data_IF_101520149254
#
_entry.id   IF_101520149254
#
_cell.length_a   1.000
_cell.length_b   1.000
_cell.length_c   1.000
_cell.angle_alpha   90.00
_cell.angle_beta   90.00
_cell.angle_gamma   90.00
#
_symmetry.space_group_name_H-M   'P 1'
#
loop_
_entity.id
_entity.type
_entity.pdbx_description
1 polymer ?
#
# COMPACT_ATOMS: atom_id res chain seq x y z
N UNK A 1 19.41 -13.79 -13.17
CA UNK A 1 18.30 -15.03 -13.82
C UNK A 1 17.04 -15.04 -12.94
N UNK A 2 17.39 -14.86 -11.55
CA UNK A 2 16.49 -15.29 -10.39
C UNK A 2 15.33 -13.93 -10.17
N UNK A 3 16.01 -13.05 -10.22
CA UNK A 3 15.17 -11.03 -10.28
C UNK A 3 14.43 -11.11 -11.18
N UNK A 4 14.67 -12.04 -12.52
CA UNK A 4 13.68 -11.27 -13.45
C UNK A 4 12.21 -12.38 -13.48
N UNK A 5 12.46 -13.18 -13.13
CA UNK A 5 10.47 -14.04 -12.40
C UNK A 5 9.87 -13.31 -11.60
N UNK A 6 10.76 -12.75 -10.53
CA UNK A 6 10.29 -12.32 -9.40
C UNK A 6 9.45 -10.79 -9.65
N UNK A 7 9.74 -9.94 -10.65
CA UNK A 7 9.58 -8.95 -11.36
C UNK A 7 8.09 -9.01 -11.76
N UNK A 8 8.36 -10.45 -13.08
CA UNK A 8 6.71 -10.88 -13.49
C UNK A 8 5.66 -11.17 -12.69
N UNK A 9 5.85 -11.52 -11.44
CA UNK A 9 4.85 -12.12 -10.39
C UNK A 9 4.47 -10.82 -9.94
N UNK A 10 5.59 -9.86 -9.75
CA UNK A 10 5.36 -8.86 -9.00
C UNK A 10 4.49 -7.78 -9.91
N UNK A 11 4.42 -7.46 -10.98
CA UNK A 11 3.63 -7.08 -12.16
C UNK A 11 1.92 -7.44 -12.26
N UNK A 12 1.97 -9.01 -12.09
CA UNK A 12 0.67 -9.87 -12.16
C UNK A 12 -0.12 -10.07 -10.66
N UNK A 13 0.69 -9.70 -9.58
CA UNK A 13 0.03 -9.18 -8.17
C UNK A 13 -0.48 -7.91 -8.13
N UNK A 14 0.32 -6.87 -8.60
CA UNK A 14 -0.38 -5.54 -8.70
C UNK A 14 -1.11 -5.01 -9.43
N UNK A 15 -1.43 -5.55 -11.02
CA UNK A 15 -2.30 -5.70 -11.91
C UNK A 15 -3.42 -6.48 -11.11
N UNK A 16 -3.67 -7.61 -10.81
CA UNK A 16 -4.32 -8.04 -10.22
C UNK A 16 -5.28 -7.65 -8.81
N UNK A 17 -4.48 -6.75 -7.81
CA UNK A 17 -5.04 -6.09 -6.71
C UNK A 17 -5.68 -4.82 -7.73
N UNK A 18 -4.91 -3.97 -8.34
CA UNK A 18 -5.56 -3.01 -9.18
C UNK A 18 -7.05 -3.60 -9.79
N UNK A 19 -6.53 -4.54 -10.31
CA UNK A 19 -8.15 -4.96 -11.34
C UNK A 19 -9.54 -5.35 -10.58
N UNK A 20 -8.71 -6.16 -9.09
CA UNK A 20 -10.01 -6.52 -7.91
C UNK A 20 -10.61 -4.87 -7.00
N UNK A 21 -9.57 -4.38 -6.72
CA UNK A 21 -9.46 -3.22 -6.83
C UNK A 21 -11.36 -2.29 -7.18
N UNK A 22 -10.57 -2.06 -8.79
CA UNK A 22 -11.09 -1.16 -9.19
C UNK A 22 -12.57 -1.75 -10.44
N UNK A 23 -12.52 -2.63 -10.12
CA UNK A 23 -13.61 -3.79 -10.56
C UNK A 23 -15.28 -3.65 -9.22
N UNK A 24 -14.75 -3.63 -7.87
CA UNK A 24 -15.06 -3.56 -6.99
C UNK A 24 -15.90 -1.88 -6.57
N UNK A 25 -15.21 -1.08 -7.35
CA UNK A 25 -15.12 0.56 -7.20
C UNK A 25 -15.98 0.81 -8.61
N UNK A 26 -15.66 0.28 -9.81
CA UNK A 26 -16.71 0.22 -10.53
C UNK A 26 -18.40 0.27 -10.40
N UNK A 27 -17.98 -0.89 -9.56
CA UNK A 27 -19.49 -1.49 -9.30
C UNK A 27 -20.36 -0.53 -8.18
N UNK A 28 -19.58 0.35 -7.40
CA UNK A 28 -19.96 1.56 -6.58
C UNK A 28 -20.44 2.52 -6.91
N UNK A 29 -20.34 3.22 -7.66
CA UNK A 29 -21.13 4.56 -8.62
C UNK A 29 -21.49 5.28 -7.73
N UNK A 30 -22.77 4.83 -6.93
CA UNK A 30 -23.33 5.47 -5.93
C UNK A 30 -22.78 5.36 -4.48
N UNK A 31 -21.60 4.93 -4.51
CA UNK A 31 -21.27 5.43 -2.90
C UNK A 31 -20.87 7.18 -2.75
N UNK A 32 -21.02 7.30 -1.34
CA UNK A 32 -20.42 8.30 -1.05
C UNK A 32 -18.91 8.52 -0.52
N UNK A 33 -17.92 9.83 -1.03
CA UNK A 33 -16.82 9.09 -0.52
C UNK A 33 -16.09 8.66 0.29
N UNK A 34 -16.91 8.30 1.79
CA UNK A 34 -16.42 8.31 2.78
C UNK A 34 -16.62 6.39 2.59
N UNK A 35 -17.75 6.24 2.63
CA UNK A 35 -17.84 4.90 1.85
C UNK A 35 -16.78 3.95 1.27
N UNK A 36 -16.81 5.18 0.32
CA UNK A 36 -15.54 4.80 -0.86
C UNK A 36 -14.04 4.44 0.09
N UNK A 37 -13.45 5.36 0.34
CA UNK A 37 -12.56 5.72 1.47
C UNK A 37 -12.28 4.21 2.78
N UNK A 38 -13.80 3.83 3.36
CA UNK A 38 -14.01 3.18 4.18
C UNK A 38 -13.74 1.51 3.15
N UNK A 39 -14.46 1.73 2.35
CA UNK A 39 -13.86 0.10 1.38
C UNK A 39 -12.68 0.27 1.39
N UNK A 40 -11.60 1.03 0.34
CA UNK A 40 -10.60 0.85 -0.04
C UNK A 40 -9.66 0.53 1.60
N UNK A 41 -10.27 1.05 2.63
CA UNK A 41 -8.94 0.63 4.01
C UNK A 41 -9.46 -1.05 4.47
N UNK A 42 -10.33 -1.62 3.75
CA UNK A 42 -11.05 -2.77 4.68
C UNK A 42 -10.53 -3.43 2.90
N UNK A 43 -10.00 -3.12 1.82
CA UNK A 43 -9.32 -3.70 1.10
C UNK A 43 -7.60 -3.45 1.23
N UNK A 44 -7.20 -2.67 1.93
CA UNK A 44 -6.11 -2.89 2.65
C UNK A 44 -5.57 -4.05 2.82
N UNK A 45 -5.93 -5.01 3.47
CA UNK A 45 -5.32 -6.30 3.97
C UNK A 45 -4.84 -7.05 3.00
N UNK A 46 -5.55 -6.80 1.79
CA UNK A 46 -4.37 -7.20 0.75
C UNK A 46 -3.14 -6.57 0.37
N UNK A 47 -2.96 -5.72 0.87
CA UNK A 47 -1.89 -5.16 0.84
C UNK A 47 -0.47 -5.12 1.89
N UNK A 48 -0.62 -6.24 2.25
CA UNK A 48 0.16 -6.50 3.60
C UNK A 48 1.39 -5.71 2.99
N UNK A 49 2.53 -5.51 3.82
CA UNK A 49 3.90 -5.08 4.19
C UNK A 49 4.55 -6.98 3.55
N UNK A 50 6.02 -7.17 2.95
CA UNK A 50 6.73 -8.01 3.03
C UNK A 50 6.46 -8.92 4.77
N UNK A 51 6.28 -10.13 5.33
CA UNK A 51 6.36 -10.46 6.04
C UNK A 51 7.49 -10.91 6.97
N UNK A 52 8.76 -10.52 6.07
CA UNK A 52 10.20 -10.19 7.08
C UNK A 52 10.36 -8.54 7.16
N UNK A 53 9.35 -7.52 6.41
CA UNK A 53 9.37 -6.19 7.38
C UNK A 53 9.02 -6.00 8.36
N UNK A 54 9.76 -4.93 9.27
CA UNK A 54 8.84 -4.74 10.93
C UNK A 54 8.40 -3.23 10.28
N UNK A 55 7.20 -3.37 10.93
CA UNK A 55 6.34 -2.41 11.07
C UNK A 55 5.70 -1.07 12.30
N UNK A 56 6.46 -0.14 12.10
CA UNK A 56 5.78 0.45 13.63
C UNK A 56 5.01 1.77 13.36
N UNK A 57 4.05 2.36 13.71
CA UNK A 57 3.19 3.19 13.60
C UNK A 57 3.59 4.66 15.00
N UNK A 58 3.91 5.68 14.16
CA UNK A 58 4.52 6.81 14.98
C UNK A 58 3.42 7.77 14.77
N UNK A 59 3.16 9.07 15.60
CA UNK A 59 2.97 9.89 15.44
C UNK A 59 4.07 11.51 15.09
N UNK A 60 4.42 12.01 14.67
CA UNK A 60 4.74 13.20 13.90
C UNK A 60 4.43 14.70 13.94
N UNK A 61 4.02 15.65 15.14
CA UNK A 61 3.17 16.10 15.42
C UNK A 61 1.62 15.65 15.35
N UNK A 62 0.62 16.27 14.91
CA UNK A 62 -0.35 15.64 14.12
C UNK A 62 -0.80 14.75 13.35
N UNK A 63 -0.15 13.79 12.34
CA UNK A 63 0.40 13.53 11.60
C UNK A 63 0.80 11.93 12.05
N UNK A 64 -0.37 10.69 11.58
CA UNK A 64 0.02 9.76 11.78
C UNK A 64 1.10 8.43 10.20
N UNK A 65 2.34 8.28 11.12
CA UNK A 65 3.36 8.32 10.15
C UNK A 65 2.93 6.23 10.46
N UNK A 66 3.76 5.48 9.10
CA UNK A 66 4.02 4.16 9.03
C UNK A 66 5.33 4.05 9.13
N UNK A 67 6.06 3.69 9.94
CA UNK A 67 7.47 3.54 9.46
C UNK A 67 7.77 1.27 9.15
N UNK A 68 8.43 1.53 7.84
CA UNK A 68 8.44 0.53 7.55
C UNK A 68 9.62 -0.07 7.39
N UNK A 69 10.17 -1.07 7.93
CA UNK A 69 11.83 -1.69 7.96
C UNK A 69 12.34 -2.89 7.33
N UNK A 70 12.85 -2.51 5.90
CA UNK A 70 12.86 -4.36 5.70
C UNK A 70 14.45 -4.45 6.22
N UNK A 71 14.59 -6.24 6.56
CA UNK A 71 16.11 -6.62 6.61
C UNK A 71 16.90 -6.11 6.08
N UNK A 72 18.71 -5.95 6.51
CA UNK A 72 19.21 -5.40 5.33
C UNK A 72 19.69 -3.68 4.93
N UNK A 73 18.86 -3.04 4.97
CA UNK A 73 18.44 -2.06 5.05
C UNK A 73 19.48 -0.55 5.70
N UNK A 74 20.17 -0.14 5.10
CA UNK A 74 20.90 0.74 5.38
C UNK A 74 20.75 2.01 6.10
N UNK A 75 21.15 2.25 7.66
CA UNK A 75 20.40 2.86 8.64
C UNK A 75 20.24 4.46 8.66
N UNK A 76 21.29 4.71 7.35
CA UNK A 76 21.38 6.49 6.68
C UNK A 76 20.54 6.52 5.40
N UNK A 77 19.63 5.87 5.59
CA UNK A 77 18.67 6.21 3.87
C UNK A 77 17.03 5.80 4.73
N UNK A 78 16.48 6.89 3.92
CA UNK A 78 14.90 6.81 4.34
C UNK A 78 14.44 7.25 3.23
N UNK A 79 13.64 6.57 2.83
CA UNK A 79 12.59 7.13 1.51
C UNK A 79 11.34 7.27 1.97
N UNK A 80 10.85 8.89 1.68
CA UNK A 80 9.81 9.06 2.24
C UNK A 80 8.71 9.53 1.40
N UNK A 81 7.60 8.26 1.84
CA UNK A 81 6.25 8.22 0.58
C UNK A 81 5.10 8.90 0.99
N UNK A 82 4.78 9.74 0.14
CA UNK A 82 3.34 10.34 0.16
C UNK A 82 2.30 9.10 -0.93
N UNK A 83 1.43 8.63 -0.23
CA UNK A 83 0.80 7.68 -0.81
C UNK A 83 0.24 8.59 -1.87
N UNK A 84 -0.96 7.91 -3.22
CA UNK A 84 -1.57 8.73 -3.91
C UNK A 84 -3.14 8.58 -3.69
N UNK A 85 -4.12 8.51 -4.80
CA UNK A 85 -5.13 8.44 -3.84
C UNK A 85 -6.51 10.10 -3.77
N UNK A 86 -5.58 10.80 -4.88
CA UNK A 86 -6.24 11.75 -5.76
C UNK A 86 -6.53 13.17 -3.96
N UNK A 87 -5.73 13.03 -2.95
CA UNK A 87 -5.39 13.54 -1.58
C UNK A 87 -7.31 13.42 -1.04
N UNK A 88 -8.08 12.26 -0.92
CA UNK A 88 -9.17 12.03 -1.09
C UNK A 88 -8.84 10.54 -0.14
N UNK A 89 -8.57 9.94 -0.88
CA UNK A 89 -8.79 8.35 -0.36
C UNK A 89 -7.10 7.41 -0.05
N UNK A 90 -7.39 6.73 0.68
CA UNK A 90 -6.11 5.49 0.82
C UNK A 90 -5.60 5.99 1.95
N UNK A 91 -3.99 5.49 2.67
CA UNK A 91 -3.70 5.54 3.57
C UNK A 91 -2.18 4.94 3.38
N UNK A 92 -1.07 5.40 4.50
CA UNK A 92 0.26 4.20 4.51
C UNK A 92 -0.57 3.09 4.62
N UNK A 93 -1.38 2.56 4.93
CA UNK A 93 -1.79 0.96 5.39
C UNK A 93 -2.38 0.41 3.43
N UNK A 94 -3.03 1.40 2.85
CA UNK A 94 -3.39 1.09 1.31
C UNK A 94 -2.17 0.94 0.03
N UNK A 95 -1.15 1.08 0.72
CA UNK A 95 -0.17 1.23 0.13
C UNK A 95 1.38 0.75 0.25
N UNK A 96 1.15 0.35 1.22
CA UNK A 96 2.61 -0.76 2.26
C UNK A 96 3.28 -1.56 0.81
N UNK A 97 2.75 -2.31 0.43
CA UNK A 97 3.06 -3.19 -1.10
C UNK A 97 3.82 -2.11 -1.79
N UNK A 98 4.43 -0.87 -1.78
CA UNK A 98 5.62 -0.08 -2.76
C UNK A 98 6.83 -0.48 -1.71
N UNK A 99 7.15 -1.29 -0.73
CA UNK A 99 8.21 -1.61 0.14
C UNK A 99 8.37 -3.42 -0.31
N UNK A 100 7.52 -3.80 -1.22
CA UNK A 100 8.07 -5.48 -1.37
C UNK A 100 8.99 -5.09 -2.55
N UNK A 101 9.61 -4.30 -3.02
CA UNK A 101 11.08 -4.48 -4.14
C UNK A 101 12.50 -3.91 -3.40
#
# INVERSE_FOLDING_TARGET
MKYFCDMQLLNYNWMMYYYKVMRGVRRMTDLGPKQLRWYLEKLAILNQAPKFAQKEVESIGDVKVEHIRVPETREETVLFVIHGGAFAFGSARTHRNFVSH
#
